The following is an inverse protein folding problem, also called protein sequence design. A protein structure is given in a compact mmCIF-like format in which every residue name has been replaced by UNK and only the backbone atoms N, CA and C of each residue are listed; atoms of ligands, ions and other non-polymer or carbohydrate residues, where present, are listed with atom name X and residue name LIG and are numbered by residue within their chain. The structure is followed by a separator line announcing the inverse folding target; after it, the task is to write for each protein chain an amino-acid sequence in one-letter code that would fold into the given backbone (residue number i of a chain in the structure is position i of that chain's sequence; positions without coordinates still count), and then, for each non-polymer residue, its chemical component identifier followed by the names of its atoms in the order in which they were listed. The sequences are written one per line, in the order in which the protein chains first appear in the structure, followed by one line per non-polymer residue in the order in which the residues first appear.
data_IF_994924988838
#
_entry.id   IF_994924988838
#
_cell.length_a   1.000
_cell.length_b   1.000
_cell.length_c   1.000
_cell.angle_alpha   90.00
_cell.angle_beta   90.00
_cell.angle_gamma   90.00
#
_symmetry.space_group_name_H-M   'P 1'
#
loop_
_entity.id
_entity.type
_entity.pdbx_description
1 polymer ?
#
# COMPACT_ATOMS: atom_id res chain seq x y z
N UNK A 1 19.58 48.54 11.53
CA UNK A 1 20.42 47.53 12.18
C UNK A 1 18.92 46.49 12.58
N UNK A 2 18.44 45.48 11.97
CA UNK A 2 17.33 44.36 12.48
C UNK A 2 17.95 43.26 13.21
N UNK A 3 17.11 43.06 14.77
CA UNK A 3 17.77 42.56 15.40
C UNK A 3 17.18 41.11 15.90
N UNK A 4 17.51 40.82 14.43
CA UNK A 4 17.35 39.00 14.01
C UNK A 4 18.57 38.01 13.78
N UNK A 5 19.55 38.56 14.16
CA UNK A 5 20.69 37.94 13.89
C UNK A 5 21.37 37.18 15.31
N UNK A 6 20.47 36.80 16.48
CA UNK A 6 20.64 36.57 17.34
C UNK A 6 21.08 34.64 17.54
N UNK A 7 22.15 33.88 17.41
CA UNK A 7 21.96 32.31 17.38
C UNK A 7 21.71 32.07 18.27
N UNK A 8 21.69 32.27 19.33
CA UNK A 8 20.86 32.07 20.42
C UNK A 8 19.40 31.78 20.60
N UNK A 9 18.47 32.71 19.59
CA UNK A 9 17.03 32.48 19.57
C UNK A 9 16.55 31.78 18.39
N UNK A 10 17.35 31.42 17.67
CA UNK A 10 17.57 30.28 16.27
C UNK A 10 17.51 29.26 17.05
N UNK A 11 18.59 28.77 18.44
CA UNK A 11 18.21 27.74 18.87
C UNK A 11 17.61 27.26 20.17
N UNK A 12 17.25 28.22 20.42
CA UNK A 12 15.95 28.30 21.37
C UNK A 12 14.79 27.99 20.61
N UNK A 13 14.15 28.74 19.55
CA UNK A 13 13.31 28.19 18.04
C UNK A 13 13.41 27.18 17.69
N UNK A 14 14.50 26.37 17.77
CA UNK A 14 15.21 25.23 17.27
C UNK A 14 14.40 23.80 18.62
N UNK A 15 14.79 24.06 19.93
CA UNK A 15 14.40 23.66 20.75
C UNK A 15 12.86 23.62 20.87
N UNK A 16 12.41 24.94 21.47
CA UNK A 16 10.90 24.97 20.98
C UNK A 16 10.12 24.37 20.40
N UNK A 17 10.50 24.22 18.98
CA UNK A 17 10.04 23.43 17.60
C UNK A 17 9.97 21.93 18.11
N UNK A 18 11.11 21.71 18.49
CA UNK A 18 11.34 19.69 18.83
C UNK A 18 10.54 19.37 19.87
N UNK A 19 10.30 20.32 20.85
CA UNK A 19 9.83 20.14 22.41
C UNK A 19 8.08 20.41 22.12
N UNK A 20 7.58 20.93 21.22
CA UNK A 20 6.02 21.17 20.90
C UNK A 20 5.51 21.30 19.73
N UNK A 21 6.17 20.61 18.73
CA UNK A 21 4.97 19.62 17.78
C UNK A 21 4.94 18.78 18.95
N UNK A 22 3.53 18.93 19.36
CA UNK A 22 2.54 17.66 19.89
C UNK A 22 2.35 17.02 18.90
N UNK A 23 3.57 15.80 18.42
CA UNK A 23 2.97 14.60 17.43
C UNK A 23 1.75 14.27 18.19
N UNK A 24 0.77 14.32 17.04
CA UNK A 24 -0.78 13.87 16.97
C UNK A 24 -0.72 12.56 18.09
N UNK A 25 -1.59 12.19 19.48
CA UNK A 25 -1.52 11.37 20.28
C UNK A 25 -1.97 10.29 19.21
N UNK A 26 -1.02 9.00 19.53
CA UNK A 26 -1.30 7.83 18.71
C UNK A 26 -2.56 7.12 19.51
N UNK A 27 -3.44 6.63 18.89
CA UNK A 27 -4.87 6.18 19.10
C UNK A 27 -4.68 4.47 18.52
N UNK A 28 -4.41 3.67 19.12
CA UNK A 28 -4.65 2.39 18.94
C UNK A 28 -5.89 1.68 18.21
N UNK A 29 -6.13 1.54 17.09
CA UNK A 29 -7.34 0.85 16.82
C UNK A 29 -7.12 -0.51 16.06
N UNK A 30 -6.75 -1.50 16.12
CA UNK A 30 -6.36 -2.73 15.61
C UNK A 30 -7.33 -2.79 14.01
N UNK A 31 -6.45 -2.76 12.81
CA UNK A 31 -6.98 -2.71 11.58
C UNK A 31 -7.09 -4.44 11.46
N UNK A 32 -7.59 -4.68 9.90
CA UNK A 32 -6.93 -5.97 9.35
C UNK A 32 -6.59 -5.78 7.60
N UNK A 33 -5.40 -6.07 7.03
CA UNK A 33 -5.22 -6.70 5.80
C UNK A 33 -6.03 -7.65 4.82
N UNK A 34 -6.03 -8.20 5.63
CA UNK A 34 -6.74 -9.60 4.85
C UNK A 34 -7.42 -10.85 6.08
N UNK A 35 -7.64 -11.67 6.04
CA UNK A 35 -8.58 -12.89 6.76
C UNK A 35 -8.01 -12.61 7.99
N UNK A 36 -8.49 -13.29 8.75
CA UNK A 36 -7.99 -14.03 10.16
C UNK A 36 -7.35 -14.69 10.03
N UNK A 37 -6.24 -15.14 11.14
CA UNK A 37 -5.83 -16.64 11.08
C UNK A 37 -5.20 -16.52 12.52
N UNK A 38 -5.18 -17.67 13.34
CA UNK A 38 -4.02 -17.74 14.30
C UNK A 38 -2.77 -18.87 13.89
N UNK A 39 -1.49 -18.82 14.74
CA UNK A 39 -0.63 -19.67 14.51
C UNK A 39 -0.76 -20.68 15.35
N UNK A 40 -0.36 -22.00 15.00
CA UNK A 40 -0.58 -23.15 15.08
C UNK A 40 0.88 -23.23 16.01
N UNK A 41 1.98 -23.12 15.20
CA UNK A 41 3.65 -22.84 15.65
C UNK A 41 4.50 -21.69 15.15
N UNK A 42 5.39 -21.92 14.72
CA UNK A 42 6.64 -20.76 14.38
C UNK A 42 6.31 -20.69 12.97
N UNK A 43 5.90 -21.96 11.99
CA UNK A 43 5.74 -22.15 10.61
C UNK A 43 4.24 -21.94 10.01
N UNK A 44 3.34 -22.31 10.88
CA UNK A 44 2.14 -22.46 10.44
C UNK A 44 1.12 -21.88 11.12
N UNK A 45 -0.08 -21.70 10.27
CA UNK A 45 -1.25 -20.74 10.64
C UNK A 45 -2.48 -21.48 9.93
N UNK A 46 -3.66 -21.48 10.66
CA UNK A 46 -4.85 -21.62 10.41
C UNK A 46 -5.47 -21.09 10.01
N UNK A 47 -6.25 -20.44 9.05
CA UNK A 47 -7.49 -19.22 8.16
C UNK A 47 -8.67 -19.51 9.21
N UNK A 48 -8.84 -18.50 9.84
CA UNK A 48 -10.46 -18.33 10.37
C UNK A 48 -11.69 -17.80 9.48
N UNK A 49 -11.43 -17.43 8.54
CA UNK A 49 -12.02 -16.47 8.03
C UNK A 49 -11.99 -16.52 6.57
N UNK A 50 -13.21 -16.09 5.73
CA UNK A 50 -12.75 -16.25 4.33
C UNK A 50 -12.81 -17.71 3.62
N UNK A 51 -12.30 -17.68 2.40
CA UNK A 51 -12.47 -18.83 1.01
C UNK A 51 -11.66 -19.96 1.70
N UNK A 52 -10.76 -19.72 2.68
CA UNK A 52 -10.02 -20.54 2.73
C UNK A 52 -9.82 -20.80 4.33
N UNK A 53 -11.34 -20.81 5.05
CA UNK A 53 -11.51 -21.17 6.69
C UNK A 53 -11.10 -22.43 6.82
N UNK A 54 -10.46 -22.99 8.33
CA UNK A 54 -10.08 -24.06 8.54
C UNK A 54 -9.01 -24.48 7.84
N UNK A 55 -8.33 -23.89 6.42
CA UNK A 55 -6.82 -24.54 6.13
C UNK A 55 -5.80 -24.35 6.90
N UNK A 56 -4.98 -25.42 6.98
CA UNK A 56 -3.69 -24.79 7.22
C UNK A 56 -2.65 -24.52 6.54
N UNK A 57 -1.94 -23.53 6.84
CA UNK A 57 -0.95 -22.70 5.67
C UNK A 57 0.35 -23.15 6.27
N UNK A 58 1.67 -22.87 5.67
CA UNK A 58 2.93 -23.62 6.23
C UNK A 58 3.62 -21.78 5.35
N UNK A 59 3.89 -21.03 6.36
CA UNK A 59 4.69 -19.43 6.03
C UNK A 59 6.20 -20.11 6.29
N UNK A 60 6.87 -19.72 5.00
CA UNK A 60 8.59 -19.48 5.74
C UNK A 60 8.54 -18.21 5.35
N UNK A 61 9.51 -17.58 6.02
CA UNK A 61 10.73 -16.41 6.00
C UNK A 61 11.88 -16.73 5.91
N UNK A 62 12.81 -16.24 5.09
CA UNK A 62 14.05 -16.04 4.42
C UNK A 62 14.17 -14.54 4.34
N UNK A 63 15.48 -13.66 5.42
CA UNK A 63 16.07 -12.77 5.30
C UNK A 63 17.31 -12.56 5.36
N UNK A 64 17.89 -12.07 4.36
CA UNK A 64 18.55 -11.25 4.23
C UNK A 64 19.20 -10.24 4.27
N UNK A 65 20.68 -9.65 4.09
CA UNK A 65 21.52 -8.36 3.75
C UNK A 65 20.43 -7.54 3.57
N UNK A 66 20.13 -7.91 2.34
CA UNK A 66 19.69 -6.75 1.01
C UNK A 66 18.49 -7.30 0.47
N UNK A 67 17.83 -8.82 1.30
CA UNK A 67 16.53 -9.09 0.74
C UNK A 67 16.10 -9.97 1.54
N UNK A 68 14.72 -9.62 1.22
CA UNK A 68 13.54 -10.34 2.09
C UNK A 68 12.17 -11.15 1.41
N UNK A 69 11.84 -12.08 1.78
CA UNK A 69 11.04 -12.83 1.10
C UNK A 69 10.10 -14.26 2.30
N UNK A 70 9.05 -13.72 1.73
CA UNK A 70 7.86 -14.76 2.55
C UNK A 70 7.04 -15.82 1.05
N UNK A 71 6.98 -17.43 1.57
CA UNK A 71 6.26 -18.16 0.90
C UNK A 71 5.57 -18.89 1.85
N UNK A 72 4.67 -19.30 1.05
CA UNK A 72 3.27 -19.84 1.50
C UNK A 72 2.76 -21.10 1.04
N UNK A 73 2.66 -22.42 1.71
CA UNK A 73 2.73 -23.48 0.89
C UNK A 73 1.26 -24.16 1.80
N UNK A 74 1.01 -24.95 0.85
CA UNK A 74 -0.51 -25.92 1.67
C UNK A 74 -0.35 -27.61 0.80
N UNK A 75 -0.03 -28.33 1.89
CA UNK A 75 0.17 -29.31 1.94
C UNK A 75 1.36 -30.17 1.19
N UNK A 76 2.64 -29.25 1.73
CA UNK A 76 4.16 -29.46 0.88
C UNK A 76 3.82 -28.39 -0.17
N UNK A 77 2.92 -28.01 -0.96
CA UNK A 77 3.04 -27.23 -2.52
C UNK A 77 3.10 -25.51 -2.21
N UNK A 78 4.05 -25.21 -2.47
CA UNK A 78 4.19 -23.48 -2.63
C UNK A 78 2.93 -23.04 -3.24
N UNK A 79 2.56 -22.46 -2.88
CA UNK A 79 1.45 -21.45 -3.53
C UNK A 79 1.11 -19.91 -3.88
N UNK A 80 2.07 -19.28 -3.01
CA UNK A 80 2.32 -17.79 -3.16
C UNK A 80 4.44 -17.53 -2.66
N UNK A 81 4.54 -16.41 -2.80
CA UNK A 81 6.04 -15.90 -2.90
C UNK A 81 5.84 -14.28 -2.73
N UNK A 82 6.62 -13.97 -1.94
CA UNK A 82 6.78 -11.78 -1.79
C UNK A 82 8.15 -11.90 -1.94
N UNK A 83 8.95 -10.76 -3.17
CA UNK A 83 9.86 -10.34 -3.09
C UNK A 83 10.00 -9.09 -2.45
N UNK A 84 10.80 -8.72 -1.27
CA UNK A 84 11.19 -7.34 -0.66
C UNK A 84 12.79 -6.87 -0.91
N UNK A 85 13.09 -6.02 -1.57
CA UNK A 85 14.72 -4.95 -1.23
C UNK A 85 14.44 -4.50 -0.41
N UNK A 86 15.46 -4.72 0.80
CA UNK A 86 16.08 -3.80 1.79
C UNK A 86 17.44 -2.67 0.86
N UNK A 87 16.94 -1.64 0.69
CA UNK A 87 17.35 -0.36 0.24
C UNK A 87 16.79 0.93 1.17
N UNK A 88 18.15 1.35 1.97
CA UNK A 88 19.24 0.27 2.03
C UNK A 88 19.09 -0.46 3.23
N UNK A 89 19.99 -1.83 3.31
CA UNK A 89 20.23 -2.57 4.16
C UNK A 89 19.97 -2.12 5.64
N UNK A 90 19.24 -3.12 5.90
CA UNK A 90 18.54 -2.69 7.62
C UNK A 90 17.48 -1.71 8.16
N UNK A 91 16.80 -0.96 6.82
CA UNK A 91 16.56 0.47 6.78
C UNK A 91 15.47 0.14 5.79
N UNK A 92 15.51 0.24 4.47
CA UNK A 92 14.45 0.76 3.55
C UNK A 92 13.70 -1.21 3.23
N UNK A 93 12.90 -0.87 2.86
CA UNK A 93 11.39 -1.86 2.84
C UNK A 93 10.77 -1.92 1.50
N UNK A 94 11.08 -2.44 0.20
CA UNK A 94 10.53 -1.70 -0.93
C UNK A 94 10.26 -3.48 -1.28
N UNK A 95 8.78 -3.53 -1.30
CA UNK A 95 7.80 -4.49 -1.66
C UNK A 95 7.71 -4.34 -3.41
N UNK A 96 8.58 -5.25 -3.96
CA UNK A 96 8.42 -5.08 -5.16
C UNK A 96 7.49 -6.31 -5.98
N UNK A 97 7.43 -7.42 -5.42
CA UNK A 97 6.40 -8.26 -6.39
C UNK A 97 5.72 -9.13 -4.88
N UNK A 98 4.68 -9.40 -5.35
CA UNK A 98 3.88 -10.21 -5.15
C UNK A 98 3.00 -11.19 -5.75
N UNK A 99 3.44 -12.39 -5.79
CA UNK A 99 3.06 -13.60 -6.52
C UNK A 99 1.81 -14.95 -5.85
N UNK A 100 0.70 -15.39 -6.23
CA UNK A 100 -0.15 -16.11 -5.38
C UNK A 100 -0.67 -16.63 -7.32
N UNK A 101 -0.62 -17.99 -6.64
CA UNK A 101 -1.35 -19.39 -7.71
C UNK A 101 -2.80 -18.64 -8.17
N UNK A 102 -3.45 -18.71 -9.31
CA UNK A 102 -4.30 -18.13 -9.68
C UNK A 102 -5.29 -19.00 -9.17
N UNK A 103 -5.45 -20.17 -8.79
CA UNK A 103 -6.69 -20.85 -7.78
C UNK A 103 -6.79 -20.47 -6.26
N UNK A 104 -5.54 -19.34 -5.84
CA UNK A 104 -5.36 -19.01 -4.36
C UNK A 104 -5.78 -17.68 -4.38
N UNK A 105 -5.99 -16.61 -5.88
CA UNK A 105 -5.93 -15.42 -5.65
C UNK A 105 -7.60 -15.03 -5.26
N UNK A 106 -7.33 -13.64 -4.81
CA UNK A 106 -8.82 -13.05 -3.81
C UNK A 106 -9.08 -13.50 -2.81
N UNK A 107 -8.29 -15.07 -2.27
CA UNK A 107 -8.26 -15.98 -0.77
C UNK A 107 -7.63 -15.05 0.35
N UNK A 108 -6.81 -14.05 0.29
CA UNK A 108 -6.08 -13.18 0.87
C UNK A 108 -4.88 -13.44 1.03
N UNK A 109 -4.14 -14.86 0.57
CA UNK A 109 -3.03 -15.04 0.64
C UNK A 109 -1.59 -13.78 0.34
N UNK A 110 -2.25 -13.26 -0.75
CA UNK A 110 -0.87 -11.88 -0.64
C UNK A 110 -1.13 -11.13 0.70
N UNK A 111 -2.00 -10.80 1.13
CA UNK A 111 -2.50 -9.70 2.67
C UNK A 111 -1.42 -10.39 3.64
N UNK A 112 -1.43 -11.82 3.96
CA UNK A 112 -0.87 -12.62 4.49
C UNK A 112 0.66 -12.47 4.97
N UNK A 113 0.97 -12.62 3.12
CA UNK A 113 2.28 -12.77 2.95
C UNK A 113 2.82 -11.08 3.70
N UNK A 114 2.32 -10.15 3.14
CA UNK A 114 2.75 -8.79 3.37
C UNK A 114 2.67 -8.64 5.06
N UNK A 115 1.28 -9.34 5.54
CA UNK A 115 1.58 -9.18 7.27
C UNK A 115 2.75 -9.56 7.60
N UNK A 116 3.36 -10.86 7.35
CA UNK A 116 4.33 -11.81 7.84
C UNK A 116 5.00 -10.84 7.58
N UNK A 117 5.50 -10.53 6.04
CA UNK A 117 7.15 -9.98 5.93
C UNK A 117 7.32 -8.54 6.54
N UNK A 118 6.19 -7.76 6.64
CA UNK A 118 6.09 -6.22 7.38
C UNK A 118 6.78 -6.49 8.61
N UNK A 119 6.14 -7.46 9.35
CA UNK A 119 6.12 -7.23 10.89
C UNK A 119 6.89 -7.74 11.47
N UNK A 120 7.79 -9.03 10.35
CA UNK A 120 8.88 -9.32 11.09
C UNK A 120 9.95 -8.37 10.87
N UNK A 121 9.89 -7.67 9.13
CA UNK A 121 11.32 -7.00 9.38
C UNK A 121 10.98 -5.46 10.21
N UNK A 122 9.92 -4.97 10.51
CA UNK A 122 9.87 -3.98 11.23
C UNK A 122 10.26 -4.60 13.34
N UNK A 123 10.22 -5.86 13.42
CA UNK A 123 10.01 -6.33 14.76
C UNK A 123 11.76 -6.10 14.92
N UNK A 124 12.73 -6.24 13.73
CA UNK A 124 14.33 -6.79 13.70
C UNK A 124 14.67 -5.30 13.43
N UNK A 125 14.20 -4.24 12.21
CA UNK A 125 15.01 -3.39 12.62
C UNK A 125 14.42 -1.84 13.35
N UNK A 126 15.54 -1.38 13.81
CA UNK A 126 15.50 -0.08 14.33
C UNK A 126 14.71 0.84 13.66
N UNK A 127 15.05 1.45 12.68
CA UNK A 127 14.67 1.99 11.57
C UNK A 127 13.57 1.86 10.73
N UNK A 128 12.48 1.75 9.46
CA UNK A 128 12.00 1.87 8.48
C UNK A 128 11.35 2.48 7.89
N UNK A 129 11.64 2.25 6.66
CA UNK A 129 10.73 3.07 5.02
C UNK A 129 10.30 2.07 4.69
N UNK A 130 9.16 2.71 4.42
CA UNK A 130 8.52 1.38 3.08
C UNK A 130 7.90 2.16 1.96
N UNK A 131 8.32 1.34 0.86
CA UNK A 131 7.75 2.03 -0.65
C UNK A 131 7.20 0.31 -1.35
N UNK A 132 6.10 0.31 -1.92
CA UNK A 132 5.93 -0.53 -2.75
C UNK A 132 5.97 -0.20 -4.35
N UNK A 133 6.92 -0.81 -5.13
CA UNK A 133 6.86 -0.53 -6.60
C UNK A 133 5.87 -1.27 -7.10
N UNK A 134 5.60 -0.50 -7.95
CA UNK A 134 4.20 -1.24 -9.37
C UNK A 134 4.82 -0.85 -10.21
N UNK A 135 6.33 -1.14 -10.97
CA UNK A 135 6.50 -0.64 -12.49
C UNK A 135 5.80 -0.78 -13.44
N UNK A 136 4.82 0.15 -13.95
CA UNK A 136 5.12 0.58 -15.69
C UNK A 136 4.90 1.48 -15.73
N UNK A 137 5.67 2.37 -16.43
CA UNK A 137 5.61 3.56 -17.15
C UNK A 137 4.86 2.90 -18.55
N UNK A 138 3.73 3.95 -18.95
CA UNK A 138 2.65 3.66 -19.89
C UNK A 138 2.77 4.98 -20.85
N UNK A 139 2.99 4.63 -22.37
CA UNK A 139 2.63 6.01 -23.02
C UNK A 139 1.21 5.35 -23.86
N UNK A 140 0.69 6.79 -24.32
CA UNK A 140 -0.23 7.04 -24.67
C UNK A 140 -0.45 6.02 -26.46
N UNK A 141 0.99 5.59 -26.92
CA UNK A 141 0.88 4.96 -27.91
C UNK A 141 0.37 3.35 -27.16
N UNK A 142 0.87 3.15 -26.42
CA UNK A 142 1.14 1.52 -26.34
C UNK A 142 -0.93 0.59 -26.71
N UNK A 143 -0.78 -0.12 -27.13
CA UNK A 143 -2.15 -0.91 -27.17
C UNK A 143 -2.84 -1.85 -26.69
N UNK A 144 -2.04 -2.86 -25.90
CA UNK A 144 -2.10 -3.71 -25.14
C UNK A 144 -1.64 -3.04 -23.58
N UNK A 145 -3.01 -2.16 -23.19
CA UNK A 145 -3.14 -1.35 -21.97
C UNK A 145 -4.35 -2.55 -20.92
N UNK A 146 -3.37 -3.13 -20.54
CA UNK A 146 -3.78 -4.18 -18.98
C UNK A 146 -3.48 -3.62 -17.61
N UNK A 147 -4.64 -3.54 -16.85
CA UNK A 147 -4.74 -3.66 -15.63
C UNK A 147 -3.71 -4.54 -14.91
N UNK A 148 -2.90 -4.53 -14.13
CA UNK A 148 -1.90 -4.91 -12.97
C UNK A 148 -2.14 -4.37 -11.64
N UNK A 149 -1.44 -4.97 -10.97
CA UNK A 149 -1.24 -4.75 -9.50
C UNK A 149 -2.72 -4.65 -8.77
N UNK A 150 -3.27 -4.96 -8.99
CA UNK A 150 -4.68 -4.83 -7.80
C UNK A 150 -4.31 -5.19 -6.54
N UNK A 151 -4.15 -6.47 -6.49
CA UNK A 151 -4.33 -6.92 -5.17
C UNK A 151 -2.95 -6.10 -4.12
N UNK A 152 -1.91 -5.67 -4.79
CA UNK A 152 -0.85 -4.61 -3.71
C UNK A 152 -1.03 -3.60 -4.24
N UNK A 153 -2.19 -3.18 -5.26
CA UNK A 153 -2.64 -1.92 -4.45
C UNK A 153 -3.66 -1.72 -3.25
N UNK A 154 -4.68 -2.49 -3.57
CA UNK A 154 -5.58 -2.60 -2.65
C UNK A 154 -4.56 -2.89 -0.75
N UNK A 155 -3.96 -3.75 -0.83
CA UNK A 155 -2.88 -3.60 0.37
C UNK A 155 -2.11 -2.66 0.65
N UNK A 156 -1.37 -1.69 -0.42
CA UNK A 156 -1.20 -0.26 -0.17
C UNK A 156 -2.02 0.55 0.84
N UNK A 157 -3.23 0.48 0.08
CA UNK A 157 -4.14 1.28 0.13
C UNK A 157 -4.95 1.40 1.79
N UNK A 158 -4.66 -0.27 1.97
CA UNK A 158 -5.33 -0.68 3.23
C UNK A 158 -4.45 -0.19 3.91
N UNK A 159 -3.24 -0.19 3.92
CA UNK A 159 -1.55 0.23 5.03
C UNK A 159 -1.72 1.45 4.93
N UNK A 160 -1.92 2.31 4.24
CA UNK A 160 -2.07 4.12 4.60
C UNK A 160 -0.88 4.27 3.36
N UNK A 161 -0.28 3.63 1.95
CA UNK A 161 0.22 3.83 1.09
C UNK A 161 -0.38 4.80 0.09
N UNK A 162 0.35 5.91 0.14
CA UNK A 162 -0.15 6.92 -1.37
C UNK A 162 0.99 6.90 -2.13
N UNK A 163 0.67 6.89 -4.10
CA UNK A 163 0.92 7.22 -4.68
C UNK A 163 2.41 8.34 -4.54
N UNK A 164 3.38 7.67 -5.14
CA UNK A 164 4.43 8.79 -5.16
C UNK A 164 4.27 10.11 -5.58
N UNK A 165 3.37 9.97 -6.89
CA UNK A 165 3.09 11.09 -7.36
C UNK A 165 2.26 11.90 -6.79
N UNK A 166 2.49 13.70 -7.10
CA UNK A 166 1.02 14.37 -6.49
C UNK A 166 -0.21 14.86 -7.40
N UNK A 167 -0.72 13.27 -7.03
CA UNK A 167 -2.56 13.44 -7.01
C UNK A 167 -2.98 14.73 -7.57
N UNK A 168 -2.92 15.33 -6.38
CA UNK A 168 -4.10 16.65 -6.90
C UNK A 168 -3.19 17.57 -8.02
N UNK A 169 -1.94 17.46 -8.08
CA UNK A 169 -1.29 18.04 -9.30
C UNK A 169 -1.80 17.16 -10.70
N UNK A 170 -1.56 16.00 -10.61
CA UNK A 170 -1.94 15.09 -11.61
C UNK A 170 -2.95 14.63 -12.32
N UNK A 171 -3.93 14.73 -11.21
CA UNK A 171 -5.43 14.52 -11.85
C UNK A 171 -6.62 15.68 -11.51
N UNK A 172 -5.77 16.96 -11.24
CA UNK A 172 -6.65 18.04 -11.81
C UNK A 172 -7.51 17.98 -12.65
N UNK A 173 -8.63 18.02 -12.99
CA UNK A 173 -9.30 18.54 -13.78
C UNK A 173 -8.95 19.02 -15.14
N UNK A 174 -8.34 19.98 -14.91
CA UNK A 174 -7.76 20.96 -16.27
C UNK A 174 -6.48 20.55 -16.67
N UNK A 175 -5.47 19.39 -16.12
CA UNK A 175 -4.49 18.83 -16.18
C UNK A 175 -5.10 16.95 -17.17
N UNK A 176 -6.08 16.39 -17.22
CA UNK A 176 -6.85 15.59 -17.87
C UNK A 176 -6.98 15.76 -19.28
N UNK A 177 -6.44 15.04 -20.23
CA UNK A 177 -6.74 15.19 -21.68
C UNK A 177 -7.81 14.43 -22.17
N UNK A 178 -8.09 13.08 -21.64
CA UNK A 178 -9.07 11.61 -21.83
C UNK A 178 -9.23 10.83 -20.81
N UNK A 179 -10.19 10.49 -20.82
CA UNK A 179 -11.04 9.45 -20.22
C UNK A 179 -11.35 8.32 -20.67
N UNK A 180 -11.20 6.98 -20.51
CA UNK A 180 -11.87 6.26 -21.09
C UNK A 180 -12.03 4.70 -19.76
N UNK A 181 -13.08 4.38 -20.00
CA UNK A 181 -13.27 2.99 -19.26
C UNK A 181 -12.86 1.60 -19.87
N UNK A 182 -11.46 0.83 -19.29
CA UNK A 182 -12.04 -0.88 -19.89
C UNK A 182 -12.24 -1.54 -18.89
N UNK A 183 -12.75 -2.54 -19.84
CA UNK A 183 -13.44 -3.93 -19.08
C UNK A 183 -12.69 -4.53 -18.35
N UNK A 184 -13.81 -5.15 -17.53
CA UNK A 184 -13.18 -6.26 -16.80
C UNK A 184 -12.24 -7.34 -17.85
N UNK A 185 -11.23 -7.80 -17.45
CA UNK A 185 -10.84 -8.88 -18.01
C UNK A 185 -9.81 -9.99 -17.12
N UNK A 186 -10.32 -11.09 -17.14
CA UNK A 186 -10.18 -12.37 -16.57
C UNK A 186 -10.21 -11.66 -14.83
N UNK A 187 -9.50 -12.17 -13.93
CA UNK A 187 -9.81 -11.62 -13.05
C UNK A 187 -9.57 -10.47 -12.50
N UNK A 188 -9.44 -9.44 -13.48
CA UNK A 188 -9.21 -8.26 -13.04
C UNK A 188 -10.69 -6.96 -13.25
N UNK A 189 -10.72 -6.48 -12.23
CA UNK A 189 -11.71 -5.52 -12.02
C UNK A 189 -11.95 -4.74 -13.50
N UNK A 190 -13.04 -3.75 -13.89
CA UNK A 190 -12.79 -3.13 -15.00
C UNK A 190 -12.11 -1.41 -14.83
N UNK A 191 -11.63 -1.12 -15.49
CA UNK A 191 -10.51 0.49 -14.92
C UNK A 191 -10.67 1.32 -15.36
N UNK A 192 -10.09 2.33 -15.17
CA UNK A 192 -10.01 3.71 -16.15
C UNK A 192 -8.76 3.93 -16.91
N UNK A 193 -8.59 4.58 -18.09
CA UNK A 193 -7.78 4.76 -18.80
C UNK A 193 -7.23 6.07 -18.34
N UNK A 194 -6.62 7.13 -17.84
CA UNK A 194 -6.49 8.38 -17.76
C UNK A 194 -5.68 9.02 -18.61
N UNK A 195 -5.83 9.86 -19.35
CA UNK A 195 -4.58 10.09 -20.41
C UNK A 195 -4.34 11.81 -19.42
N UNK A 196 -3.25 12.23 -19.09
CA UNK A 196 -2.76 13.37 -18.51
C UNK A 196 -1.94 14.15 -19.76
N UNK A 197 -2.62 15.56 -19.71
CA UNK A 197 -1.80 16.61 -20.02
C UNK A 197 0.19 16.56 -20.15
N UNK A 198 -0.08 16.48 -18.43
CA UNK A 198 1.59 17.28 -18.08
C UNK A 198 2.84 15.98 -17.86
N UNK A 199 3.53 15.68 -19.20
CA UNK A 199 3.98 14.71 -19.63
C UNK A 199 2.84 13.62 -19.98
N UNK A 200 2.69 13.35 -21.50
CA UNK A 200 1.59 12.35 -21.73
C UNK A 200 1.95 10.83 -21.11
N UNK A 201 1.30 10.42 -20.69
CA UNK A 201 1.54 9.46 -19.16
C UNK A 201 -0.15 8.96 -19.09
N UNK A 202 -0.22 7.73 -18.64
CA UNK A 202 -1.25 7.00 -18.73
C UNK A 202 -0.97 6.48 -17.73
N UNK A 203 -2.12 6.50 -16.75
CA UNK A 203 -2.79 6.71 -15.55
C UNK A 203 -3.56 5.56 -15.40
N UNK A 204 -3.58 3.95 -14.88
CA UNK A 204 -4.72 3.06 -15.16
C UNK A 204 -5.04 3.12 -13.41
N UNK A 205 -6.11 3.24 -13.45
CA UNK A 205 -6.84 3.02 -11.94
C UNK A 205 -8.19 2.26 -12.09
N UNK A 206 -8.41 1.42 -10.59
CA UNK A 206 -9.62 0.87 -10.56
C UNK A 206 -10.54 1.76 -8.88
N UNK A 207 -11.23 0.83 -9.37
CA UNK A 207 -12.24 1.72 -7.79
C UNK A 207 -12.39 1.05 -6.39
N UNK A 208 -12.50 1.23 -5.57
CA UNK A 208 -12.72 0.90 -4.49
C UNK A 208 -14.47 1.02 -3.81
N UNK A 209 -14.66 -0.03 -3.63
CA UNK A 209 -16.31 0.44 -2.72
C UNK A 209 -15.63 0.58 -1.83
N UNK A 210 -16.42 2.10 -0.77
CA UNK A 210 -16.24 2.81 0.06
C UNK A 210 -16.74 2.15 1.62
N UNK A 211 -17.09 0.79 1.05
CA UNK A 211 -17.65 -0.14 2.69
C UNK A 211 -17.02 -1.10 2.91
N UNK A 212 -16.24 -1.37 1.63
CA UNK A 212 -15.71 -2.67 2.06
C UNK A 212 -14.15 -2.77 1.78
N UNK A 213 -13.68 -1.31 0.83
CA UNK A 213 -12.47 -1.45 0.18
C UNK A 213 -11.90 -2.43 -0.11
N UNK A 214 -12.69 -3.22 -1.18
CA UNK A 214 -12.33 -4.17 -2.42
C UNK A 214 -12.87 -3.52 -3.59
N UNK A 215 -11.85 -3.96 -4.67
CA UNK A 215 -12.19 -3.52 -6.26
C UNK A 215 -13.84 -3.32 -6.47
N UNK A 216 -14.54 -2.32 -6.86
CA UNK A 216 -15.60 -2.73 -7.41
C UNK A 216 -15.57 -3.68 -8.71
N UNK A 217 -16.48 -4.38 -9.42
CA UNK A 217 -16.62 -5.21 -10.37
C UNK A 217 -17.84 -5.05 -11.13
N UNK A 218 -18.50 -3.85 -10.77
CA UNK A 218 -19.87 -3.45 -11.94
C UNK A 218 -19.01 -2.02 -12.80
N UNK A 219 -19.35 -2.82 -14.12
CA UNK A 219 -19.17 -1.43 -15.24
C UNK A 219 -19.61 -0.01 -15.21
N UNK A 220 -20.80 -0.59 -14.48
CA UNK A 220 -22.16 0.47 -14.70
C UNK A 220 -21.42 1.94 -13.65
N UNK A 221 -20.97 1.77 -12.49
CA UNK A 221 -20.35 2.32 -11.67
C UNK A 221 -18.63 3.65 -12.49
N UNK A 222 -18.28 2.78 -13.30
CA UNK A 222 -17.14 3.51 -13.81
C UNK A 222 -17.41 4.56 -15.23
N UNK A 223 -18.56 3.74 -15.79
CA UNK A 223 -19.46 4.70 -16.74
C UNK A 223 -19.89 6.02 -16.11
N UNK A 224 -20.92 5.71 -14.48
CA UNK A 224 -21.06 6.62 -14.14
C UNK A 224 -20.04 7.71 -13.74
N UNK A 225 -18.83 7.36 -13.28
CA UNK A 225 -17.99 7.89 -12.46
C UNK A 225 -17.33 9.21 -13.95
N UNK A 226 -16.93 8.44 -15.17
CA UNK A 226 -16.62 8.88 -16.22
C UNK A 226 -17.19 10.42 -16.85
N UNK A 227 -19.18 10.90 -16.05
CA UNK A 227 -18.90 11.93 -16.74
C UNK A 227 -18.85 13.27 -16.31
N UNK A 228 -17.84 13.33 -14.91
CA UNK A 228 -17.55 14.24 -13.88
C UNK A 228 -16.19 13.94 -13.41
N UNK A 229 -15.20 14.69 -14.34
CA UNK A 229 -13.72 14.25 -13.65
C UNK A 229 -13.55 14.77 -12.31
N UNK A 230 -14.29 15.82 -12.28
CA UNK A 230 -14.40 16.18 -10.45
C UNK A 230 -14.24 14.94 -9.41
N UNK A 231 -15.54 14.30 -10.05
CA UNK A 231 -15.50 13.07 -8.83
C UNK A 231 -14.70 11.96 -9.13
N UNK A 232 -13.91 12.04 -10.02
CA UNK A 232 -12.33 11.16 -9.85
C UNK A 232 -11.33 11.57 -8.81
N UNK A 233 -11.32 12.54 -9.20
CA UNK A 233 -10.26 13.91 -8.38
C UNK A 233 -10.58 13.66 -7.12
N UNK A 234 -12.15 14.18 -7.09
CA UNK A 234 -12.13 14.05 -5.18
C UNK A 234 -12.11 12.48 -4.97
N UNK A 235 -12.56 11.76 -4.89
CA UNK A 235 -12.28 9.77 -5.42
C UNK A 235 -11.18 9.68 -4.74
N UNK A 236 -10.34 9.57 -5.68
CA UNK A 236 -8.63 9.54 -5.46
C UNK A 236 -7.94 10.46 -4.60
N UNK A 237 -8.19 11.35 -3.70
CA UNK A 237 -7.82 12.23 -2.76
C UNK A 237 -8.69 11.45 -1.53
N UNK A 238 -9.73 11.03 -1.63
CA UNK A 238 -10.58 9.72 -0.55
C UNK A 238 -10.04 8.80 -0.80
N UNK A 239 -9.34 8.03 -1.19
CA UNK A 239 -8.27 6.96 -1.45
C UNK A 239 -9.15 5.69 -1.96
N UNK A 240 -10.49 6.63 -2.35
CA UNK A 240 -11.64 5.11 -3.28
C UNK A 240 -11.01 4.93 -4.60
N UNK A 241 -9.86 5.45 -5.28
CA UNK A 241 -9.41 5.09 -6.69
C UNK A 241 -7.59 4.68 -6.48
N UNK A 242 -7.49 3.60 -6.88
CA UNK A 242 -6.24 3.46 -6.83
C UNK A 242 -5.57 3.38 -8.02
N UNK A 243 -4.48 4.00 -8.10
CA UNK A 243 -3.40 3.68 -9.68
C UNK A 243 -2.69 2.61 -9.59
N UNK A 244 -2.92 1.58 -10.59
CA UNK A 244 -2.20 0.45 -10.02
C UNK A 244 -0.96 0.60 -11.24
N UNK A 245 -0.42 1.54 -11.61
CA UNK A 245 0.57 1.19 -12.64
C UNK A 245 1.72 2.33 -11.85
N UNK A 246 1.40 2.74 -10.60
CA UNK A 246 2.12 3.89 -9.83
C UNK A 246 3.30 3.30 -8.59
N UNK A 247 4.03 4.07 -8.50
CA UNK A 247 4.94 3.43 -6.50
C UNK A 247 4.19 4.24 -5.88
N UNK A 248 4.40 3.22 -4.78
CA UNK A 248 3.36 3.93 -3.53
C UNK A 248 4.70 4.32 -2.43
N UNK A 249 4.45 5.22 -1.76
CA UNK A 249 5.24 5.24 -0.57
C UNK A 249 4.28 5.55 0.28
N UNK A 250 4.77 4.90 1.80
CA UNK A 250 4.14 5.02 3.63
C UNK A 250 4.56 6.48 3.85
N UNK A 251 3.74 7.33 4.18
CA UNK A 251 3.73 8.51 4.31
C UNK A 251 3.42 8.86 6.04
N UNK A 252 4.22 10.54 6.53
CA UNK A 252 3.02 10.27 7.58
C UNK A 252 1.65 10.61 8.08
N UNK A 253 1.12 10.82 7.19
CA UNK A 253 -0.61 10.70 7.58
C UNK A 253 -0.85 8.79 7.43
N UNK A 254 0.13 7.95 6.47
CA UNK A 254 -0.31 6.62 6.74
C UNK A 254 0.43 5.61 7.82
N UNK A 255 1.05 6.61 9.12
CA UNK A 255 1.86 5.85 10.10
C UNK A 255 1.03 4.79 10.86
N UNK A 256 -0.36 5.94 11.02
CA UNK A 256 -0.67 5.16 12.48
C UNK A 256 -1.89 4.23 11.79
N UNK A 257 -1.86 4.36 10.43
CA UNK A 257 -2.73 2.93 9.48
C UNK A 257 -1.98 1.97 9.43
N UNK A 258 -0.84 1.79 8.80
CA UNK A 258 0.06 0.62 8.99
C UNK A 258 0.42 -0.31 10.87
N UNK A 259 0.61 0.84 11.40
CA UNK A 259 0.75 0.34 12.22
C UNK A 259 -0.16 -0.68 13.33
N UNK A 260 -1.50 -0.29 12.87
CA UNK A 260 -2.65 -0.57 13.47
C UNK A 260 -3.28 -1.71 12.70
N UNK A 261 -2.64 -1.75 11.82
CA UNK A 261 -2.61 -3.02 10.85
C UNK A 261 -1.86 -4.29 10.96
N UNK A 262 -0.69 -4.15 11.16
CA UNK A 262 0.65 -4.79 11.75
C UNK A 262 0.65 -5.61 12.38
N UNK A 263 0.70 -4.56 14.17
CA UNK A 263 0.61 -4.48 15.44
C UNK A 263 -0.28 -5.73 16.15
N UNK A 264 -0.50 -6.48 16.80
CA UNK A 264 -0.67 -7.47 18.11
C UNK A 264 -1.58 -7.14 19.03
N UNK A 265 -0.83 -5.97 19.34
CA UNK A 265 -1.16 -5.08 20.88
C UNK A 265 -0.71 -4.48 20.63
N UNK A 266 -1.03 -3.04 21.32
CA UNK A 266 -0.85 -1.61 22.08
C UNK A 266 0.50 -1.08 21.44
N UNK A 267 1.09 -2.32 22.76
CA UNK A 267 2.75 -1.95 22.74
C UNK A 267 4.04 -2.24 21.47
N UNK A 268 3.23 -3.27 21.01
CA UNK A 268 3.86 -3.94 19.67
C UNK A 268 3.66 -2.28 18.92
N UNK A 269 1.94 -1.99 18.73
CA UNK A 269 2.18 -0.64 17.62
C UNK A 269 2.82 0.35 17.72
N UNK A 270 3.41 0.99 19.39
CA UNK A 270 4.00 2.19 20.05
C UNK A 270 5.30 1.75 19.04
N UNK A 271 5.67 0.63 19.69
CA UNK A 271 7.46 0.76 19.39
C UNK A 271 7.48 0.32 17.41
N UNK A 272 6.29 0.06 17.06
CA UNK A 272 6.54 -0.08 15.56
C UNK A 272 6.63 1.42 14.76
N UNK A 273 5.89 2.01 15.59
CA UNK A 273 5.47 3.31 15.25
C UNK A 273 6.43 4.52 15.48
N UNK A 274 7.27 4.05 16.48
CA UNK A 274 8.79 4.74 16.71
C UNK A 274 9.96 4.31 16.00
N UNK A 275 10.18 3.02 15.27
CA UNK A 275 10.67 2.50 14.36
C UNK A 275 10.37 3.22 12.79
N UNK A 276 9.02 3.47 12.59
CA UNK A 276 8.52 4.11 11.51
C UNK A 276 9.10 5.04 11.49
N UNK A 277 9.95 5.48 10.93
CA UNK A 277 10.74 6.91 10.71
C UNK A 277 11.02 7.06 9.43
N UNK A 278 10.56 8.46 9.40
CA UNK A 278 11.12 9.50 7.64
C UNK A 278 10.48 8.69 6.69
N UNK A 279 9.53 10.01 6.82
CA UNK A 279 8.70 10.96 5.33
C UNK A 279 9.01 12.21 5.25
#
# INVERSE_FOLDING_TARGET
MRFTDLPIISSIASLFRKTFIHEKPFFWKPGRIGPRFEWLDYTHIRILDGPLTGQKLEIVTDIKEKTASVFISINGRRIGRTYVERDPPGKGIELWDIAVQENYRRKGIASIMTYCIFRELLSIQEKAFFKIRMMRLMKPSDRNIELQNVGIGVIGNRLGFTPEYNIDRLLNPSNIQGLSVLPAKGDFPPSFKIVIKTFPLVLIAFVLDADTLKPVDDFRTYVQLMKDERIIYNWVRQGLIVIGNGNYWLRKNGLDQLVNHLATDELEARIFRRRVRGV
#
